data_IF_819463675448
#
_entry.id   IF_819463675448
#
_cell.length_a   1.000
_cell.length_b   1.000
_cell.length_c   1.000
_cell.angle_alpha   90.00
_cell.angle_beta   90.00
_cell.angle_gamma   90.00
#
_symmetry.space_group_name_H-M   'P 1'
#
loop_
_entity.id
_entity.type
_entity.pdbx_description
1 polymer ?
#
# COMPACT_ATOMS: atom_id res chain seq x y z
N UNK A 1 -27.57 6.30 12.38
CA UNK A 1 -26.80 5.24 12.42
C UNK A 1 -25.02 5.19 11.56
N UNK A 2 -24.37 4.99 11.97
CA UNK A 2 -22.40 4.80 11.38
C UNK A 2 -22.83 3.93 9.97
N UNK A 3 -22.62 3.88 8.92
CA UNK A 3 -22.48 3.83 8.00
C UNK A 3 -20.93 3.15 8.03
N UNK A 4 -21.52 1.51 7.72
CA UNK A 4 -19.80 1.05 7.61
C UNK A 4 -19.90 0.06 6.54
N UNK A 5 -18.66 0.06 5.99
CA UNK A 5 -18.79 -1.07 4.63
C UNK A 5 -17.18 -2.11 5.08
N UNK A 6 -17.02 -3.16 4.43
CA UNK A 6 -15.81 -3.88 4.40
C UNK A 6 -15.15 -3.53 2.85
N UNK A 7 -14.00 -3.48 2.91
CA UNK A 7 -12.90 -3.51 1.83
C UNK A 7 -12.11 -5.30 2.02
N UNK A 8 -11.09 -5.30 0.86
CA UNK A 8 -9.94 -6.54 0.91
C UNK A 8 -9.25 -5.63 0.09
N UNK A 9 -7.86 -5.93 1.03
CA UNK A 9 -7.07 -5.59 0.73
C UNK A 9 -6.01 -6.65 0.49
N UNK A 10 -5.28 -6.61 -0.56
CA UNK A 10 -4.16 -7.30 -1.17
C UNK A 10 -2.81 -7.06 -0.62
N UNK A 11 -1.88 -7.88 0.09
CA UNK A 11 -0.72 -8.13 0.22
C UNK A 11 0.43 -8.15 -0.91
N UNK A 12 1.03 -7.75 -0.54
CA UNK A 12 2.51 -8.31 -1.58
C UNK A 12 2.84 -10.00 -1.36
N UNK A 13 2.79 -10.73 -0.18
CA UNK A 13 2.56 -11.74 0.03
C UNK A 13 1.50 -12.50 -0.54
N UNK A 14 0.94 -12.41 -1.46
CA UNK A 14 -0.40 -13.06 -1.68
C UNK A 14 -2.08 -13.21 -0.98
N UNK A 15 -1.52 -12.56 0.45
CA UNK A 15 -2.78 -12.43 1.70
C UNK A 15 -3.64 -11.60 1.33
N UNK A 16 -4.65 -11.68 1.37
CA UNK A 16 -5.56 -11.27 1.45
C UNK A 16 -6.53 -11.08 2.82
N UNK A 17 -6.87 -9.43 3.56
CA UNK A 17 -7.29 -9.49 4.54
C UNK A 17 -8.32 -8.65 4.38
N UNK A 18 -9.83 -8.66 4.99
CA UNK A 18 -10.92 -8.14 4.99
C UNK A 18 -11.08 -7.37 5.85
N UNK A 19 -11.06 -5.77 5.59
CA UNK A 19 -11.10 -4.65 7.09
C UNK A 19 -12.62 -3.91 6.62
N UNK A 20 -12.99 -4.28 8.05
CA UNK A 20 -14.39 -3.09 8.47
C UNK A 20 -14.05 -2.06 8.51
N UNK A 21 -14.60 -1.06 8.00
CA UNK A 21 -14.13 0.76 7.76
C UNK A 21 -15.74 1.23 8.09
N UNK A 22 -15.46 2.52 8.89
CA UNK A 22 -16.81 3.65 8.36
C UNK A 22 -16.22 4.69 7.45
N UNK A 23 -16.83 5.53 7.13
CA UNK A 23 -16.81 6.70 6.26
C UNK A 23 -16.30 7.93 6.51
N UNK A 24 -16.03 7.91 8.14
CA UNK A 24 -15.35 8.70 8.63
C UNK A 24 -14.02 8.72 9.22
N UNK A 25 -13.45 7.43 9.15
CA UNK A 25 -12.00 7.12 9.36
C UNK A 25 -10.82 7.62 8.31
N UNK A 26 -9.48 8.02 8.94
CA UNK A 26 -8.83 8.33 7.63
C UNK A 26 -8.28 7.15 7.57
N UNK A 27 -7.61 6.84 6.00
CA UNK A 27 -6.64 5.88 5.50
C UNK A 27 -5.56 5.61 6.41
N UNK A 28 -5.21 6.48 7.00
CA UNK A 28 -3.93 6.08 7.94
C UNK A 28 -5.33 4.84 9.17
N UNK A 29 -5.85 5.06 9.63
CA UNK A 29 -6.28 4.09 10.38
C UNK A 29 -6.77 2.82 10.23
N UNK A 30 -6.78 2.57 8.55
CA UNK A 30 -6.38 1.07 8.02
C UNK A 30 -5.80 1.18 7.96
N UNK A 31 -4.74 1.60 7.65
CA UNK A 31 -3.11 1.30 7.90
C UNK A 31 -2.87 0.60 8.82
N UNK A 32 -3.02 1.18 9.65
CA UNK A 32 -2.73 0.87 11.61
C UNK A 32 -3.48 -0.41 11.15
N UNK A 33 -4.89 -0.33 11.57
CA UNK A 33 -5.24 -1.84 11.82
C UNK A 33 -4.66 -3.25 10.80
N UNK A 34 -4.51 -3.05 10.04
CA UNK A 34 -4.04 -3.75 9.06
C UNK A 34 -2.72 -4.47 9.39
N UNK A 35 -1.64 -3.39 9.91
CA UNK A 35 -0.13 -3.94 10.10
C UNK A 35 -0.33 -4.46 11.10
N UNK A 36 -1.22 -4.05 12.37
CA UNK A 36 -1.10 -4.57 13.69
C UNK A 36 -1.70 -5.69 13.70
N UNK A 37 -2.28 -5.87 12.72
CA UNK A 37 -3.36 -7.69 13.04
C UNK A 37 -2.07 -8.47 11.29
N UNK A 38 -1.00 -8.41 11.01
CA UNK A 38 0.04 -8.85 10.87
C UNK A 38 1.15 -8.66 11.86
N UNK A 39 0.72 -8.33 12.69
CA UNK A 39 2.49 -8.11 13.66
C UNK A 39 2.92 -7.31 13.53
N UNK A 40 2.98 -6.20 12.64
CA UNK A 40 4.17 -5.44 12.21
C UNK A 40 3.95 -4.42 13.18
N UNK A 41 5.37 -3.93 13.95
CA UNK A 41 5.56 -2.77 14.90
C UNK A 41 5.04 -1.40 14.35
N UNK A 42 4.60 -0.89 15.41
CA UNK A 42 3.92 0.73 15.39
C UNK A 42 5.00 1.62 14.88
N UNK A 43 5.83 1.39 14.86
CA UNK A 43 7.47 2.44 14.23
C UNK A 43 7.20 2.51 12.62
N UNK A 44 7.40 1.09 11.87
CA UNK A 44 7.02 0.33 11.22
C UNK A 44 5.80 0.85 10.00
N UNK A 45 4.83 1.83 11.42
CA UNK A 45 3.62 2.31 9.83
C UNK A 45 4.18 3.28 9.50
N UNK A 46 4.97 4.28 9.62
CA UNK A 46 5.23 5.13 8.66
C UNK A 46 5.63 4.65 7.01
N UNK A 47 6.11 3.73 6.91
CA UNK A 47 6.82 3.24 5.90
C UNK A 47 5.68 2.88 4.47
N UNK A 48 4.54 2.58 5.15
CA UNK A 48 3.56 1.51 4.45
C UNK A 48 2.51 2.94 3.97
N UNK A 49 2.03 2.15 2.93
CA UNK A 49 0.83 3.08 2.23
C UNK A 49 -0.03 1.95 1.45
N UNK A 50 -1.61 2.95 1.36
CA UNK A 50 -2.81 1.99 1.03
C UNK A 50 -2.59 2.62 -0.89
N UNK A 51 -2.90 2.09 -1.20
CA UNK A 51 -3.03 2.25 -2.76
C UNK A 51 -4.01 1.52 -3.53
N UNK A 52 -4.81 2.13 -4.94
CA UNK A 52 -5.67 1.62 -5.62
C UNK A 52 -5.32 0.93 -6.66
N UNK A 53 -5.43 0.19 -7.38
CA UNK A 53 -5.12 -0.36 -8.64
C UNK A 53 -6.14 -0.89 -9.52
N UNK A 54 -6.31 -0.99 -11.12
CA UNK A 54 -6.95 -1.43 -11.45
C UNK A 54 -7.02 -3.29 -11.59
N UNK A 55 -7.98 -4.02 -11.50
CA UNK A 55 -8.23 -5.78 -11.51
C UNK A 55 -8.71 -6.03 -12.87
N UNK A 56 -8.71 -6.73 -13.40
CA UNK A 56 -7.23 -7.85 -13.42
C UNK A 56 -6.39 -6.98 -13.36
N UNK A 57 -4.95 -7.38 -12.27
CA UNK A 57 -3.56 -6.68 -12.90
C UNK A 57 -3.23 -7.48 -14.35
N UNK A 58 -3.02 -6.58 -15.17
CA UNK A 58 -2.58 -6.89 -16.09
C UNK A 58 -0.68 -6.44 -15.97
N UNK A 59 -0.08 -6.90 -16.50
CA UNK A 59 1.38 -6.63 -17.11
C UNK A 59 1.97 -4.69 -17.73
N UNK A 60 0.38 -5.00 -17.98
CA UNK A 60 0.40 -2.95 -18.55
C UNK A 60 -0.11 -2.09 -17.27
N UNK A 61 -0.19 -2.53 -16.18
CA UNK A 61 -0.89 -1.70 -15.23
C UNK A 61 0.24 -1.04 -14.86
N UNK A 62 1.48 -0.91 -15.11
CA UNK A 62 2.86 -0.31 -14.40
C UNK A 62 2.65 1.40 -15.01
N UNK A 63 1.79 1.44 -15.58
CA UNK A 63 1.40 3.21 -16.19
C UNK A 63 1.32 3.77 -14.75
N UNK A 64 1.48 4.98 -14.64
CA UNK A 64 1.24 6.00 -13.25
C UNK A 64 -0.43 6.33 -13.68
N UNK A 65 -0.94 6.36 -14.84
CA UNK A 65 -2.81 6.15 -14.78
C UNK A 65 -3.57 5.25 -13.81
N UNK A 66 -2.84 3.81 -13.53
CA UNK A 66 -3.46 2.98 -13.47
C UNK A 66 -3.39 2.64 -11.98
N UNK A 67 -2.70 3.57 -11.32
CA UNK A 67 -2.47 3.03 -9.57
C UNK A 67 -2.49 4.74 -8.95
N UNK A 68 -3.52 4.74 -7.68
CA UNK A 68 -3.54 5.69 -7.31
C UNK A 68 -3.44 5.33 -5.90
N UNK A 69 -2.12 5.92 -5.63
CA UNK A 69 -1.84 6.22 -4.01
C UNK A 69 -2.82 6.96 -3.04
N UNK A 70 -2.90 6.43 -1.76
CA UNK A 70 -3.77 6.82 -1.13
C UNK A 70 -3.40 7.79 -0.06
N UNK A 71 -3.77 9.51 0.29
CA UNK A 71 -2.88 9.94 1.28
C UNK A 71 -3.52 9.70 2.53
N UNK A 72 -2.37 9.48 3.50
CA UNK A 72 -3.21 8.99 4.97
C UNK A 72 -3.88 9.97 5.59
N UNK A 73 -3.94 11.37 5.52
CA UNK A 73 -5.46 12.14 5.72
C UNK A 73 -6.50 11.96 5.53
N UNK A 74 -6.47 11.60 4.10
CA UNK A 74 -7.89 11.25 3.34
C UNK A 74 -8.78 10.25 4.13
N UNK A 75 -10.28 10.49 4.42
CA UNK A 75 -11.72 10.12 4.51
C UNK A 75 -11.73 8.81 3.81
N UNK A 76 -12.21 7.83 4.25
CA UNK A 76 -12.63 6.95 3.23
C UNK A 76 -13.82 7.60 2.72
N UNK A 77 -14.78 8.34 3.18
CA UNK A 77 -15.69 8.89 2.60
C UNK A 77 -15.31 9.30 0.90
N UNK A 78 -14.12 9.87 1.39
CA UNK A 78 -13.86 10.91 0.03
C UNK A 78 -13.31 9.85 -1.06
N UNK A 79 -12.64 8.78 -1.12
CA UNK A 79 -12.54 7.68 -1.64
C UNK A 79 -13.31 7.14 -2.24
N UNK A 80 -14.34 6.54 -1.87
CA UNK A 80 -15.71 5.65 -1.76
C UNK A 80 -16.19 6.66 -3.33
N UNK A 81 -16.65 7.98 -2.63
CA UNK A 81 -17.81 9.39 -3.67
C UNK A 81 -16.70 9.25 -5.05
N UNK A 82 -15.76 9.42 -5.01
CA UNK A 82 -14.40 9.68 -6.52
C UNK A 82 -14.12 8.05 -6.93
N UNK A 83 -14.26 7.24 -6.47
CA UNK A 83 -13.73 5.48 -7.01
C UNK A 83 -14.88 4.83 -7.07
N UNK A 84 -15.90 4.62 -6.03
CA UNK A 84 -17.04 3.87 -6.16
C UNK A 84 -18.45 4.04 -5.93
N UNK A 85 -18.56 5.20 -6.13
CA UNK A 85 -19.80 6.25 -6.63
C UNK A 85 -20.26 5.65 -7.73
N UNK A 86 -22.12 5.16 -7.98
CA UNK A 86 -22.78 4.91 -8.93
C UNK A 86 -22.31 5.74 -10.12
N UNK A 87 -21.55 6.96 -9.87
CA UNK A 87 -21.13 7.86 -11.28
C UNK A 87 -19.53 8.06 -11.49
N UNK A 88 -19.12 6.90 -10.73
CA UNK A 88 -17.29 6.64 -11.18
C UNK A 88 -17.40 5.34 -12.23
N UNK A 89 -16.85 5.22 -13.04
CA UNK A 89 -16.06 4.81 -13.91
C UNK A 89 -16.41 3.16 -13.74
N UNK A 90 -16.79 1.92 -14.68
CA UNK A 90 -16.92 0.08 -14.51
C UNK A 90 -15.88 -0.59 -14.26
N UNK A 91 -14.40 0.23 -13.78
CA UNK A 91 -13.26 -0.34 -13.58
C UNK A 91 -13.67 -0.81 -12.85
N UNK A 92 -13.03 -2.40 -12.48
CA UNK A 92 -13.12 -2.91 -11.46
C UNK A 92 -11.32 -2.63 -10.48
N UNK A 93 -11.68 -1.92 -9.20
CA UNK A 93 -10.35 -1.55 -8.58
C UNK A 93 -10.49 -2.44 -7.11
N UNK A 94 -8.91 -2.64 -7.00
CA UNK A 94 -8.81 -3.32 -5.67
C UNK A 94 -7.44 -2.42 -4.48
N UNK A 95 -7.94 -2.84 -3.49
CA UNK A 95 -7.56 -2.11 -2.29
C UNK A 95 -6.11 -2.95 -2.31
N UNK A 96 -4.67 -2.16 -2.39
CA UNK A 96 -3.11 -3.14 -2.13
C UNK A 96 -2.35 -2.33 -1.16
N UNK A 97 -1.87 -2.80 -0.24
CA UNK A 97 -1.22 -2.68 1.16
C UNK A 97 0.75 -2.51 0.45
N UNK A 98 0.90 -1.40 0.62
CA UNK A 98 2.30 -1.72 0.32
C UNK A 98 3.56 -0.56 0.88
N UNK A 99 4.46 -0.97 1.07
CA UNK A 99 5.80 -0.16 1.44
C UNK A 99 6.24 0.92 0.78
N UNK A 100 6.10 1.95 1.01
CA UNK A 100 6.38 3.34 -0.02
C UNK A 100 7.25 4.32 0.36
N UNK A 101 7.56 4.06 1.79
CA UNK A 101 8.57 5.77 1.99
C UNK A 101 9.60 4.60 2.78
N UNK A 102 10.29 4.90 2.16
CA UNK A 102 11.96 4.05 2.93
C UNK A 102 12.42 5.14 3.25
N UNK A 103 13.23 5.30 4.42
CA UNK A 103 14.34 5.89 5.03
C UNK A 103 15.34 5.90 4.23
N UNK A 104 16.44 7.06 4.14
CA UNK A 104 17.52 6.62 3.28
C UNK A 104 18.70 6.06 3.66
N UNK A 105 18.34 6.32 5.19
CA UNK A 105 19.26 5.50 6.02
C UNK A 105 19.32 3.60 5.35
N UNK A 106 17.80 3.15 5.16
CA UNK A 106 17.22 1.58 4.72
C UNK A 106 18.09 1.78 2.95
N UNK A 107 18.16 2.68 2.44
CA UNK A 107 18.85 2.69 1.03
C UNK A 107 20.05 2.59 1.00
N UNK A 108 20.80 3.35 2.31
CA UNK A 108 21.99 3.28 2.28
C UNK A 108 22.87 1.95 2.61
N UNK A 109 22.14 1.53 3.65
CA UNK A 109 22.54 -0.06 4.09
C UNK A 109 22.03 -0.84 3.20
N UNK A 110 21.25 -1.37 2.23
CA UNK A 110 21.12 -1.99 1.41
C UNK A 110 22.01 -1.97 0.11
N UNK A 111 22.55 -1.08 -0.25
CA UNK A 111 23.53 -0.34 -1.23
C UNK A 111 25.14 -0.81 -0.55
N UNK A 112 25.05 -0.54 0.70
CA UNK A 112 26.60 -0.88 1.38
C UNK A 112 26.59 -2.40 1.69
N UNK A 113 25.80 -3.40 1.84
CA UNK A 113 25.28 -4.54 1.80
C UNK A 113 25.63 -5.10 0.42
N UNK A 114 25.33 -4.58 -0.96
CA UNK A 114 25.68 -5.07 -1.51
C UNK A 114 26.97 -4.95 -2.24
N UNK A 115 27.70 -3.22 -2.12
CA UNK A 115 28.93 -3.28 -2.73
C UNK A 115 29.84 -3.86 -1.90
N UNK A 116 29.41 -4.90 -0.97
CA UNK A 116 30.32 -5.14 -0.04
C UNK A 116 30.78 -7.17 -1.08
N UNK A 117 29.59 -7.28 -2.00
CA UNK A 117 30.03 -8.05 -2.70
C UNK A 117 30.26 -8.79 -4.24
N UNK A 118 30.20 -6.65 -4.57
CA UNK A 118 31.62 -6.49 -5.72
C UNK A 118 32.86 -6.06 -5.31
N UNK A 119 33.26 -5.42 -4.43
CA UNK A 119 34.10 -5.53 -4.10
C UNK A 119 35.03 -6.51 -3.45
N UNK A 120 34.97 -7.79 -2.88
CA UNK A 120 35.08 -9.61 -2.43
C UNK A 120 35.57 -10.24 -4.25
N UNK A 121 35.40 -9.47 -5.09
CA UNK A 121 35.64 -10.28 -6.44
C UNK A 121 36.94 -9.24 -7.44
N UNK A 122 37.21 -8.27 -6.95
CA UNK A 122 38.29 -7.65 -7.67
C UNK A 122 39.76 -7.62 -6.64
N UNK A 123 39.46 -8.00 -5.92
CA UNK A 123 40.60 -8.43 -5.40
C UNK A 123 41.44 -9.93 -5.39
N UNK A 124 41.28 -10.95 -6.21
CA UNK A 124 41.55 -12.09 -6.39
C UNK A 124 42.23 -11.93 -7.77
N UNK A 125 43.03 -11.12 -8.18
CA UNK A 125 43.72 -10.62 -8.90
C UNK A 125 45.07 -10.31 -9.35
#
# INVERSE_FOLDING_TARGET
MNEADVMLVYIPNGVIKSVRYNFEIKVQKVIHVLLSALGIDRISFGYFALRLIRSPVTQMCSNNNDCHWLHSDLKMRHIYKKFFSKSSSSIPLRFELRLRFISKDLEEMYQTETGFVENSYRDSH
#
